data_IF_721553076694
#
_entry.id   IF_721553076694
#
_cell.length_a   1.000
_cell.length_b   1.000
_cell.length_c   1.000
_cell.angle_alpha   90.00
_cell.angle_beta   90.00
_cell.angle_gamma   90.00
#
_symmetry.space_group_name_H-M   'P 1'
#
loop_
_entity.id
_entity.type
_entity.pdbx_description
1 polymer ?
#
# COMPACT_ATOMS: atom_id res chain seq x y z
N UNK A 1 2.66 -24.22 3.29
CA UNK A 1 1.95 -22.67 3.32
C UNK A 1 2.32 -21.55 2.91
N UNK A 2 1.59 -20.75 2.60
CA UNK A 2 2.43 -20.27 2.02
C UNK A 2 1.57 -18.51 2.09
N UNK A 3 2.50 -17.83 3.12
CA UNK A 3 2.56 -16.59 3.78
C UNK A 3 2.53 -15.33 2.92
N UNK A 4 1.73 -14.47 2.68
CA UNK A 4 1.60 -13.49 1.67
C UNK A 4 1.66 -12.34 2.80
N UNK A 5 3.11 -11.25 1.87
CA UNK A 5 3.75 -10.24 2.52
C UNK A 5 2.48 -9.33 2.20
N UNK A 6 1.83 -8.60 3.36
CA UNK A 6 0.94 -7.35 2.76
C UNK A 6 1.60 -6.49 3.54
N UNK A 7 1.14 -5.04 2.27
CA UNK A 7 1.92 -3.67 3.36
C UNK A 7 0.60 -3.57 3.39
N UNK A 8 0.68 -2.49 4.49
CA UNK A 8 -0.70 -1.56 4.98
C UNK A 8 -0.53 0.05 3.82
N UNK A 9 -1.92 -0.48 3.60
CA UNK A 9 -2.57 0.73 2.85
C UNK A 9 -3.44 1.74 3.77
N UNK A 10 -3.31 2.65 3.88
CA UNK A 10 -3.72 3.85 4.74
C UNK A 10 -4.60 5.13 3.87
N UNK A 11 -5.79 5.16 3.94
CA UNK A 11 -6.66 5.64 3.28
C UNK A 11 -7.00 6.92 4.28
N UNK A 12 -5.88 8.11 3.44
CA UNK A 12 -6.21 9.50 3.87
C UNK A 12 -8.09 9.99 3.47
N UNK A 13 -8.55 10.32 4.73
CA UNK A 13 -9.46 11.78 3.93
C UNK A 13 -8.52 12.92 4.75
N UNK A 14 -8.71 13.83 3.68
CA UNK A 14 -8.12 15.29 3.90
C UNK A 14 -7.97 15.48 5.80
N UNK A 15 -6.73 15.71 6.13
CA UNK A 15 -6.69 15.50 7.45
C UNK A 15 -6.18 14.52 8.25
N UNK A 16 -5.96 13.19 7.70
CA UNK A 16 -5.69 11.95 8.77
C UNK A 16 -3.84 12.06 8.39
N UNK A 17 -3.31 11.36 9.61
CA UNK A 17 -1.71 11.22 9.93
C UNK A 17 -1.34 10.05 9.02
N UNK A 18 -2.04 9.62 8.41
CA UNK A 18 -1.39 9.06 7.52
C UNK A 18 -0.72 9.24 6.08
N UNK A 19 -1.01 10.74 5.67
CA UNK A 19 -1.13 11.15 4.55
C UNK A 19 0.62 12.17 4.73
N UNK A 20 0.67 11.96 6.36
CA UNK A 20 1.87 12.50 6.73
C UNK A 20 3.18 11.72 6.73
N UNK A 21 3.01 10.05 6.85
CA UNK A 21 3.47 9.20 6.99
C UNK A 21 4.39 9.11 5.45
N UNK A 22 3.63 9.36 4.52
CA UNK A 22 4.41 9.47 2.65
C UNK A 22 5.35 10.19 2.78
N UNK A 23 5.56 11.23 3.95
CA UNK A 23 7.23 11.62 4.16
C UNK A 23 8.06 11.31 4.58
N UNK A 24 7.75 10.10 5.36
CA UNK A 24 8.69 9.35 6.27
C UNK A 24 9.50 8.74 4.92
N UNK A 25 10.80 8.54 5.27
CA UNK A 25 11.85 7.63 4.63
C UNK A 25 10.95 6.22 3.89
N UNK A 26 11.33 6.14 2.62
CA UNK A 26 10.48 4.81 1.84
C UNK A 26 8.76 4.41 1.55
N UNK A 27 8.34 5.20 2.36
CA UNK A 27 7.01 5.23 2.03
C UNK A 27 6.61 5.74 1.06
N UNK A 28 4.79 4.46 0.54
CA UNK A 28 5.03 4.92 -0.65
C UNK A 28 4.02 6.03 -1.27
N UNK A 29 3.37 7.37 -1.36
CA UNK A 29 2.01 7.63 -1.85
C UNK A 29 1.51 7.15 -3.30
N UNK A 30 -0.02 6.76 -2.91
CA UNK A 30 -0.60 6.47 -4.18
C UNK A 30 -1.33 7.39 -4.36
N UNK A 31 -2.09 7.76 -5.30
CA UNK A 31 -3.01 9.08 -6.01
C UNK A 31 -4.17 7.65 -5.90
N UNK A 32 -5.44 8.94 -5.66
CA UNK A 32 -6.69 8.19 -6.33
C UNK A 32 -6.86 7.47 -7.67
N UNK A 33 -7.87 6.25 -7.64
CA UNK A 33 -7.34 5.44 -9.41
C UNK A 33 -6.51 4.57 -9.44
N UNK A 34 -5.19 5.15 -9.15
CA UNK A 34 -3.69 4.22 -9.30
C UNK A 34 -4.57 2.71 -8.00
N UNK A 35 -3.86 1.58 -8.95
CA UNK A 35 -4.37 0.26 -8.93
C UNK A 35 -5.80 0.49 -8.37
N UNK A 36 -7.02 0.78 -8.44
CA UNK A 36 -8.69 0.92 -8.30
C UNK A 36 -8.83 1.81 -6.76
N UNK A 37 -7.64 2.36 -6.49
CA UNK A 37 -8.19 3.08 -5.00
C UNK A 37 -9.03 4.28 -5.48
N UNK A 38 -9.98 4.19 -4.14
CA UNK A 38 -11.24 5.31 -4.32
C UNK A 38 -10.96 7.01 -4.07
N UNK A 39 -9.47 6.32 -3.43
CA UNK A 39 -8.99 8.23 -2.95
C UNK A 39 -7.20 7.70 -2.82
N UNK A 40 -6.84 8.98 -2.46
CA UNK A 40 -5.29 8.84 -2.14
C UNK A 40 -4.69 8.46 -0.52
N UNK A 41 -4.40 7.48 -1.30
CA UNK A 41 -3.57 6.10 0.05
C UNK A 41 -1.64 6.24 0.02
N UNK A 42 -1.36 5.84 1.54
CA UNK A 42 -0.11 5.40 1.51
C UNK A 42 0.26 4.18 1.51
N UNK A 43 1.24 3.86 0.84
CA UNK A 43 1.95 2.16 1.42
C UNK A 43 3.18 2.37 2.67
N UNK A 44 2.98 1.99 3.71
CA UNK A 44 3.81 2.10 4.44
C UNK A 44 4.74 0.40 4.51
N UNK A 45 6.15 1.05 3.99
CA UNK A 45 6.75 0.05 3.95
C UNK A 45 7.35 -0.68 5.06
N UNK A 46 7.52 0.08 6.46
CA UNK A 46 8.09 -0.23 7.77
C UNK A 46 7.33 -0.89 8.03
N UNK A 47 5.49 -1.63 7.76
CA UNK A 47 4.71 -2.29 8.28
C UNK A 47 4.18 -3.18 7.42
N UNK A 48 5.20 -4.39 7.56
CA UNK A 48 4.99 -5.56 6.63
C UNK A 48 4.72 -6.42 7.65
N UNK A 49 3.32 -7.36 7.37
CA UNK A 49 2.44 -8.23 7.68
C UNK A 49 2.53 -9.49 7.13
N UNK A 50 2.38 -10.97 7.97
CA UNK A 50 1.94 -12.28 7.73
C UNK A 50 0.98 -12.24 7.24
N UNK A 51 -0.09 -12.02 6.76
CA UNK A 51 -1.73 -12.90 6.90
C UNK A 51 -2.33 -14.08 6.12
N UNK A 52 -3.19 -14.97 6.57
CA UNK A 52 -3.59 -16.28 6.10
C UNK A 52 -3.86 -15.88 4.77
N UNK A 53 -4.21 -16.40 3.67
CA UNK A 53 -5.14 -15.93 2.65
C UNK A 53 -6.59 -15.77 2.69
N UNK A 54 -7.34 -16.59 3.31
CA UNK A 54 -8.67 -16.52 4.23
C UNK A 54 -8.92 -14.95 4.21
N UNK A 55 -8.01 -13.87 4.92
CA UNK A 55 -8.05 -12.96 5.68
C UNK A 55 -8.71 -12.06 4.17
N UNK A 56 -8.64 -12.31 3.02
CA UNK A 56 -8.96 -11.52 2.18
C UNK A 56 -10.26 -11.92 1.08
N UNK A 57 -10.77 -10.60 1.16
CA UNK A 57 -12.49 -10.85 1.37
C UNK A 57 -12.56 -10.83 -0.43
N UNK A 58 -11.57 -9.84 -0.82
CA UNK A 58 -11.94 -9.01 -2.26
C UNK A 58 -10.60 -8.97 -2.83
N UNK A 59 -10.54 -8.95 -4.48
CA UNK A 59 -9.30 -8.59 -4.79
C UNK A 59 -9.78 -6.78 -5.61
N UNK A 60 -9.06 -5.70 -5.38
CA UNK A 60 -10.13 -4.09 -5.39
C UNK A 60 -9.41 -3.57 -6.84
N UNK A 61 -7.88 -4.32 -6.93
CA UNK A 61 -7.02 -4.01 -8.24
C UNK A 61 -5.61 -4.43 -8.01
N UNK A 62 -5.21 -3.75 -8.96
CA UNK A 62 -3.44 -4.05 -9.18
C UNK A 62 -2.62 -2.80 -9.15
N UNK A 63 -1.83 -2.38 -8.86
CA UNK A 63 -0.62 -1.03 -8.89
C UNK A 63 0.07 -1.49 -9.98
N UNK A 64 0.34 -0.72 -11.02
CA UNK A 64 1.54 -0.52 -12.01
C UNK A 64 2.77 -0.75 -11.74
N UNK A 65 3.52 -2.38 -12.07
CA UNK A 65 4.55 -2.94 -12.38
C UNK A 65 5.80 -1.98 -12.42
N UNK A 66 5.84 -1.41 -13.65
CA UNK A 66 7.34 -0.73 -13.47
C UNK A 66 7.35 0.41 -12.94
N UNK A 67 6.41 1.07 -12.15
CA UNK A 67 6.58 2.53 -11.06
C UNK A 67 6.66 1.89 -9.57
N UNK A 68 5.32 1.39 -8.95
CA UNK A 68 5.03 1.30 -8.17
C UNK A 68 5.41 -0.03 -7.79
N UNK A 69 4.82 -0.73 -7.86
CA UNK A 69 5.23 -2.41 -7.45
C UNK A 69 6.99 -2.71 -7.30
N UNK A 70 7.56 -1.79 -8.40
CA UNK A 70 9.55 -1.92 -8.44
C UNK A 70 9.60 -0.65 -7.57
N UNK A 71 9.23 0.34 -7.38
CA UNK A 71 9.32 0.94 -6.30
C UNK A 71 9.17 0.40 -4.99
N UNK A 72 8.10 -0.10 -4.54
CA UNK A 72 7.86 -1.37 -3.40
C UNK A 72 9.43 -1.73 -3.74
N UNK A 73 9.28 -2.79 -3.97
CA UNK A 73 10.86 -3.92 -4.37
C UNK A 73 11.84 -3.85 -3.86
N UNK A 74 12.54 -2.06 -4.49
CA UNK A 74 13.37 -1.21 -4.10
C UNK A 74 13.55 -1.07 -2.78
N UNK A 75 12.77 -0.91 -1.61
CA UNK A 75 12.62 -0.60 -0.47
C UNK A 75 12.75 -1.60 0.54
N UNK A 76 12.04 -2.83 0.38
CA UNK A 76 11.78 -3.97 0.42
C UNK A 76 12.90 -5.28 0.96
#
# INVERSE_FOLDING_TARGET
MYSIVNILVDEGALGKTSLRLAKAPGNIGLTAGEGNLSKDCVVNISQILVVGRSRFASRIGVLPYNTRLRQIRDFA
#
